data_IF_210714271778
#
_entry.id   IF_210714271778
#
_cell.length_a   1.000
_cell.length_b   1.000
_cell.length_c   1.000
_cell.angle_alpha   90.00
_cell.angle_beta   90.00
_cell.angle_gamma   90.00
#
_symmetry.space_group_name_H-M   'P 1'
#
loop_
_entity.id
_entity.type
_entity.pdbx_description
1 polymer ?
#
# COMPACT_ATOMS: atom_id res chain seq x y z
N UNK A 1 -25.82 6.89 -18.39
CA UNK A 1 -24.25 6.57 -17.56
C UNK A 1 -25.55 7.79 -16.26
N UNK A 2 -25.48 7.01 -15.79
CA UNK A 2 -25.95 7.65 -14.09
C UNK A 2 -24.81 8.53 -13.67
N UNK A 3 -25.20 9.50 -12.46
CA UNK A 3 -23.49 9.35 -11.69
C UNK A 3 -23.28 8.06 -10.53
N UNK A 4 -23.89 7.33 -10.52
CA UNK A 4 -23.75 6.14 -9.94
C UNK A 4 -22.65 5.30 -10.39
N UNK A 5 -23.21 5.22 -12.21
CA UNK A 5 -21.88 4.43 -13.04
C UNK A 5 -20.63 5.28 -13.02
N UNK A 6 -20.69 6.23 -12.66
CA UNK A 6 -19.01 7.03 -12.52
C UNK A 6 -18.73 7.14 -11.28
N UNK A 7 -19.22 7.44 -10.63
CA UNK A 7 -18.46 7.16 -9.53
C UNK A 7 -18.09 5.22 -9.01
N UNK A 8 -18.91 4.42 -9.58
CA UNK A 8 -18.38 2.72 -9.63
C UNK A 8 -17.06 2.80 -10.26
N UNK A 9 -16.89 3.01 -11.32
CA UNK A 9 -16.05 3.32 -12.18
C UNK A 9 -14.93 3.89 -11.99
N UNK A 10 -14.97 5.34 -10.98
CA UNK A 10 -13.89 5.90 -10.07
C UNK A 10 -13.57 5.01 -8.91
N UNK A 11 -14.40 4.14 -8.04
CA UNK A 11 -14.01 3.23 -6.80
C UNK A 11 -13.34 2.19 -7.44
N UNK A 12 -13.66 2.04 -8.71
CA UNK A 12 -13.03 0.34 -9.22
C UNK A 12 -11.37 0.96 -9.77
N UNK A 13 -11.60 1.89 -10.39
CA UNK A 13 -10.33 2.51 -10.81
C UNK A 13 -9.32 2.64 -9.82
N UNK A 14 -9.72 3.44 -8.73
CA UNK A 14 -9.07 3.77 -7.67
C UNK A 14 -8.25 2.40 -7.13
N UNK A 15 -9.67 1.10 -6.96
CA UNK A 15 -9.03 0.06 -6.02
C UNK A 15 -7.68 -0.68 -7.31
N UNK A 16 -8.00 -0.80 -8.68
CA UNK A 16 -6.92 -0.94 -9.26
C UNK A 16 -5.27 -0.26 -9.14
N UNK A 17 -5.63 1.21 -8.61
CA UNK A 17 -4.35 2.30 -8.65
C UNK A 17 -3.97 1.66 -6.88
N UNK A 18 -4.54 1.28 -5.96
CA UNK A 18 -4.33 0.53 -4.55
C UNK A 18 -3.37 -0.83 -5.69
N UNK A 19 -4.11 -1.33 -5.77
CA UNK A 19 -3.59 -2.49 -6.04
C UNK A 19 -2.05 -2.38 -7.00
N UNK A 20 -1.98 -2.04 -7.83
CA UNK A 20 -0.47 -1.08 -8.88
C UNK A 20 0.16 -0.98 -7.79
N UNK A 21 -0.17 -0.14 -6.68
CA UNK A 21 0.67 0.27 -5.56
C UNK A 21 1.89 -0.43 -4.84
N UNK A 22 0.41 -1.63 -4.68
CA UNK A 22 0.83 -3.20 -3.24
C UNK A 22 2.12 -3.32 -4.58
N UNK A 23 1.81 -3.83 -5.65
CA UNK A 23 3.04 -4.40 -6.49
C UNK A 23 4.35 -4.15 -6.72
N UNK A 24 3.84 -2.57 -7.08
CA UNK A 24 5.29 -1.70 -6.50
C UNK A 24 6.15 -1.93 -5.86
N UNK A 25 5.63 -2.02 -4.28
CA UNK A 25 5.85 -2.28 -3.04
C UNK A 25 6.66 -3.62 -2.87
N UNK A 26 6.16 -4.21 -3.45
CA UNK A 26 6.78 -5.40 -3.93
C UNK A 26 7.98 -5.49 -4.43
N UNK A 27 8.04 -4.92 -5.96
CA UNK A 27 9.05 -5.18 -6.28
C UNK A 27 10.15 -3.97 -5.48
N UNK A 28 10.20 -3.06 -4.96
CA UNK A 28 11.06 -2.20 -4.32
C UNK A 28 11.42 -2.93 -2.87
N UNK A 29 10.74 -3.58 -2.35
CA UNK A 29 10.64 -4.77 -1.43
C UNK A 29 12.32 -5.85 -1.59
N UNK A 30 11.82 -6.36 -3.01
CA UNK A 30 13.29 -7.31 -3.17
C UNK A 30 13.85 -6.69 -3.87
N UNK A 31 14.32 -5.70 -4.57
CA UNK A 31 15.06 -4.73 -5.00
C UNK A 31 16.06 -3.91 -4.01
N UNK A 32 15.07 -3.32 -2.76
CA UNK A 32 16.04 -2.86 -1.75
C UNK A 32 16.74 -4.05 -1.00
N UNK A 33 16.05 -5.12 -0.77
CA UNK A 33 16.91 -6.30 -0.13
C UNK A 33 18.44 -6.38 -0.33
N UNK A 34 18.50 -6.69 -2.02
CA UNK A 34 19.72 -6.80 -2.40
C UNK A 34 20.53 -5.60 -2.75
N UNK A 35 20.47 -4.42 -2.34
CA UNK A 35 21.42 -3.09 -2.39
C UNK A 35 21.89 -3.00 -0.25
N UNK A 36 23.27 -2.96 -0.42
CA UNK A 36 23.97 -2.34 0.14
C UNK A 36 24.87 -1.65 -0.21
N UNK A 37 24.43 -0.29 -0.77
CA UNK A 37 25.14 0.63 -0.88
C UNK A 37 24.18 1.76 -0.64
N UNK A 38 24.47 2.89 -0.35
CA UNK A 38 23.85 4.20 -0.11
C UNK A 38 23.23 4.48 -1.37
N UNK A 39 23.94 4.79 -2.33
CA UNK A 39 23.22 5.26 -3.73
C UNK A 39 22.61 4.27 -4.21
N UNK A 40 22.36 3.09 -4.12
CA UNK A 40 21.86 2.31 -4.33
C UNK A 40 19.86 2.07 -4.12
N UNK A 41 20.05 2.17 -2.69
CA UNK A 41 19.21 2.93 -2.13
C UNK A 41 18.53 3.92 -2.24
N UNK A 42 19.10 5.14 -2.13
CA UNK A 42 18.93 6.45 -2.75
C UNK A 42 17.91 6.49 -4.44
N UNK A 43 18.83 6.19 -5.10
CA UNK A 43 18.06 6.00 -6.47
C UNK A 43 16.92 4.66 -6.71
N UNK A 44 16.53 4.18 -5.67
CA UNK A 44 14.69 3.86 -5.64
C UNK A 44 13.86 4.74 -4.92
N UNK A 45 14.29 5.86 -4.57
CA UNK A 45 13.27 6.95 -4.27
C UNK A 45 12.10 7.53 -5.18
N UNK A 46 12.38 7.42 -6.67
CA UNK A 46 11.10 7.89 -7.28
C UNK A 46 10.69 6.70 -7.69
N UNK A 47 10.56 5.25 -7.60
CA UNK A 47 9.61 4.36 -7.25
C UNK A 47 9.29 4.33 -6.26
N UNK A 48 9.80 4.95 -5.00
CA UNK A 48 8.89 5.11 -3.79
C UNK A 48 7.49 5.92 -3.83
N UNK A 49 8.04 7.63 -3.94
CA UNK A 49 7.19 8.26 -4.52
C UNK A 49 5.87 7.56 -5.66
N UNK A 50 6.15 7.14 -6.48
CA UNK A 50 5.21 6.42 -7.24
C UNK A 50 4.38 5.72 -6.63
N UNK A 51 4.94 4.84 -6.25
CA UNK A 51 4.31 3.66 -5.13
C UNK A 51 3.20 4.31 -4.21
N UNK A 52 3.98 5.39 -3.35
CA UNK A 52 2.84 6.17 -2.32
C UNK A 52 2.12 6.82 -2.98
N UNK A 53 2.18 7.33 -4.26
CA UNK A 53 1.03 8.15 -4.52
C UNK A 53 0.21 7.01 -5.60
N UNK A 54 0.14 5.96 -5.77
CA UNK A 54 -0.80 4.66 -6.67
C UNK A 54 -1.54 4.38 -5.30
N UNK A 55 -0.66 4.02 -3.92
CA UNK A 55 -1.39 3.74 -2.73
C UNK A 55 -1.96 4.71 -2.21
N UNK A 56 -1.85 6.20 -1.91
CA UNK A 56 -2.26 7.35 -1.66
C UNK A 56 -4.16 7.79 -2.46
N UNK A 57 -3.71 7.94 -3.40
CA UNK A 57 -4.48 7.77 -4.35
C UNK A 57 -5.96 6.43 -4.44
N UNK A 58 -5.36 5.18 -4.75
CA UNK A 58 -6.15 4.04 -4.30
C UNK A 58 -6.88 3.63 -3.30
N UNK A 59 -6.08 4.44 -1.95
CA UNK A 59 -6.54 4.18 -1.26
C UNK A 59 -7.65 4.81 -0.21
N UNK A 60 -7.38 5.91 -0.97
CA UNK A 60 -8.13 7.50 -0.25
C UNK A 60 -9.32 7.66 -1.56
N UNK A 61 -9.33 6.95 -2.84
CA UNK A 61 -10.56 6.91 -3.71
C UNK A 61 -11.21 5.98 -3.27
N UNK A 62 -10.28 4.74 -3.01
CA UNK A 62 -11.62 3.25 -3.06
C UNK A 62 -12.27 3.49 -1.56
N UNK A 63 -12.01 4.24 -0.17
CA UNK A 63 -12.72 4.56 0.82
C UNK A 63 -13.90 5.76 0.33
N UNK A 64 -13.34 6.85 -0.15
CA UNK A 64 -14.40 7.65 -0.66
C UNK A 64 -15.33 7.92 -1.38
N UNK A 65 -15.36 6.69 -2.43
CA UNK A 65 -16.09 6.67 -3.74
C UNK A 65 -17.23 5.39 -3.03
N UNK A 66 -16.46 4.43 -2.48
CA UNK A 66 -16.76 3.10 -1.72
C UNK A 66 -17.96 3.32 -0.58
N UNK A 67 -17.67 4.46 0.34
CA UNK A 67 -18.52 4.94 1.07
C UNK A 67 -19.98 6.06 0.13
N UNK A 68 -19.27 6.78 -1.24
CA UNK A 68 -20.51 7.52 -1.62
C UNK A 68 -21.42 6.17 -1.99
N UNK A 69 -20.63 5.11 -2.58
CA UNK A 69 -21.60 4.36 -3.53
C UNK A 69 -22.96 3.35 -2.44
N UNK A 70 -22.14 3.34 -1.20
CA UNK A 70 -23.23 2.80 -0.16
C UNK A 70 -24.51 3.52 0.85
N UNK A 71 -24.12 4.51 0.14
CA UNK A 71 -25.38 6.35 0.66
C UNK A 71 -26.52 5.85 -0.36
N UNK A 72 -25.50 5.90 -2.31
CA UNK A 72 -26.79 6.62 -3.17
C UNK A 72 -26.82 5.07 -3.94
N UNK A 73 -26.38 3.97 -4.23
CA UNK A 73 -27.07 2.77 -4.53
C UNK A 73 -27.64 1.53 -3.84
N UNK A 74 -29.44 2.57 -4.10
CA UNK A 74 -30.29 1.13 -3.23
C UNK A 74 -30.27 -0.33 -3.07
N UNK A 75 -30.49 -0.69 -2.10
CA UNK A 75 -30.89 -2.17 -1.88
C UNK A 75 -28.88 -2.11 -1.19
N UNK A 76 -28.72 -1.40 -0.93
CA UNK A 76 -27.22 -1.51 0.08
C UNK A 76 -27.37 -0.69 1.30
N UNK A 77 -27.34 -1.29 2.42
CA UNK A 77 -26.87 -0.67 3.95
C UNK A 77 -25.40 -0.55 4.04
N UNK A 78 -25.81 0.58 5.03
CA UNK A 78 -24.02 1.05 5.18
C UNK A 78 -23.85 0.13 5.94
N UNK A 79 -24.94 -0.86 7.05
CA UNK A 79 -24.34 -1.43 8.03
C UNK A 79 -24.34 -3.20 7.58
N UNK A 80 -24.40 -2.80 6.33
CA UNK A 80 -24.04 -4.44 5.74
C UNK A 80 -23.26 -5.19 5.98
N UNK A 81 -22.86 -6.52 6.48
CA UNK A 81 -22.15 -6.91 6.78
C UNK A 81 -20.82 -7.10 6.09
N UNK A 82 -20.50 -7.34 4.96
CA UNK A 82 -19.69 -6.99 3.84
C UNK A 82 -18.56 -5.62 4.11
N UNK A 83 -20.27 -4.58 4.06
CA UNK A 83 -18.94 -3.37 3.94
C UNK A 83 -18.67 -2.68 5.67
N UNK A 84 -19.50 -3.34 6.26
CA UNK A 84 -18.35 -3.43 7.68
C UNK A 84 -17.23 -4.35 7.48
N UNK A 85 -17.07 -5.02 7.16
CA UNK A 85 -16.33 -6.17 6.95
C UNK A 85 -14.64 -5.14 6.32
N UNK A 86 -15.38 -4.50 5.20
CA UNK A 86 -14.39 -4.11 3.79
C UNK A 86 -13.73 -2.75 4.76
N UNK A 87 -14.60 -2.13 5.57
CA UNK A 87 -14.01 -0.70 6.33
C UNK A 87 -12.84 -1.16 7.62
N UNK A 88 -13.39 -2.40 8.31
CA UNK A 88 -12.34 -3.11 9.36
C UNK A 88 -11.05 -3.48 8.53
N UNK A 89 -11.13 -3.97 7.32
CA UNK A 89 -10.06 -4.65 6.37
C UNK A 89 -9.59 -3.53 5.87
N UNK A 90 -10.20 -2.63 5.66
CA UNK A 90 -9.53 -1.11 4.75
C UNK A 90 -8.09 -0.61 6.01
N UNK A 91 -8.73 -0.40 7.44
CA UNK A 91 -8.30 -0.04 7.97
C UNK A 91 -7.14 -0.38 8.89
N UNK A 92 -7.21 -1.85 8.76
CA UNK A 92 -5.90 -3.20 8.87
C UNK A 92 -4.89 -2.93 7.96
N UNK A 93 -5.40 -2.42 6.82
CA UNK A 93 -3.93 -2.37 5.55
C UNK A 93 -3.32 -1.22 5.37
N UNK A 94 -4.16 -0.27 6.25
CA UNK A 94 -4.00 1.40 6.08
C UNK A 94 -2.84 1.02 7.58
N UNK A 95 -3.28 0.71 8.52
CA UNK A 95 -1.82 0.43 9.50
C UNK A 95 -0.95 -0.71 9.46
N UNK A 96 -1.03 -1.80 8.91
CA UNK A 96 -0.24 -2.49 8.48
C UNK A 96 0.72 -2.02 7.61
N UNK A 97 0.22 -0.85 6.17
CA UNK A 97 1.10 -0.57 5.11
C UNK A 97 1.58 0.95 6.10
N UNK A 98 1.69 1.72 6.69
CA UNK A 98 2.00 2.52 7.53
C UNK A 98 3.21 1.97 8.15
N UNK A 99 2.90 0.96 8.85
CA UNK A 99 3.85 0.62 9.43
C UNK A 99 5.30 -0.54 8.58
N UNK A 100 4.37 -0.82 7.50
CA UNK A 100 5.15 -1.32 6.83
C UNK A 100 6.45 0.01 5.67
N UNK A 101 5.59 1.27 5.17
CA UNK A 101 6.33 2.18 5.55
C UNK A 101 7.62 2.63 6.41
N UNK A 102 6.93 3.01 7.55
CA UNK A 102 8.10 3.07 8.66
C UNK A 102 9.42 2.44 8.58
N UNK A 103 9.60 0.81 8.71
CA UNK A 103 10.45 0.03 8.27
C UNK A 103 11.27 0.19 7.16
N UNK A 104 10.83 0.51 6.26
CA UNK A 104 11.22 0.67 4.72
C UNK A 104 12.24 2.41 4.93
N UNK A 105 11.39 3.58 5.13
CA UNK A 105 12.32 4.39 5.31
C UNK A 105 12.99 4.64 5.98
N UNK A 106 13.28 3.85 7.49
CA UNK A 106 14.39 3.44 7.93
C UNK A 106 15.75 3.62 6.99
N UNK A 107 15.72 2.49 6.05
CA UNK A 107 16.72 1.68 5.18
C UNK A 107 17.03 3.27 4.27
N UNK A 108 16.21 4.36 3.92
CA UNK A 108 16.37 5.64 3.02
C UNK A 108 17.18 6.29 4.13
N UNK A 109 16.95 6.91 5.71
CA UNK A 109 17.50 7.61 6.51
C UNK A 109 18.84 7.14 6.82
N UNK A 110 18.80 5.86 6.80
CA UNK A 110 20.15 5.32 6.89
C UNK A 110 21.25 5.69 5.74
N UNK A 111 20.61 5.21 4.92
CA UNK A 111 21.69 5.33 3.23
C UNK A 111 22.07 6.82 3.04
N UNK A 112 20.94 7.72 3.18
CA UNK A 112 21.31 9.44 3.65
C UNK A 112 22.55 9.96 4.64
N UNK A 113 21.95 9.20 6.13
CA UNK A 113 23.63 9.17 6.97
C UNK A 113 24.96 9.25 6.33
N UNK A 114 25.08 7.37 5.81
CA UNK A 114 25.83 6.94 5.46
C UNK A 114 26.86 8.26 4.12
N UNK A 115 26.27 8.15 3.31
CA UNK A 115 26.19 9.20 2.49
C UNK A 115 26.84 10.58 2.21
N UNK A 116 25.74 11.10 3.54
CA UNK A 116 26.83 12.29 4.22
C UNK A 116 27.84 11.78 5.22
N UNK A 117 27.92 11.10 5.54
CA UNK A 117 29.09 11.02 6.15
C UNK A 117 30.65 10.60 5.29
N UNK A 118 30.27 10.24 3.71
CA UNK A 118 30.76 10.13 2.74
C UNK A 118 31.35 8.69 2.40
N UNK A 119 30.56 8.10 2.53
CA UNK A 119 30.26 6.81 2.54
C UNK A 119 29.46 6.33 1.26
N UNK A 120 30.98 6.04 0.30
CA UNK A 120 30.17 5.29 -1.15
C UNK A 120 30.18 3.56 -1.19
N UNK A 121 30.90 3.31 -0.32
CA UNK A 121 31.24 1.60 -0.45
C UNK A 121 29.80 0.99 0.02
N UNK A 122 30.09 -0.46 0.29
CA UNK A 122 29.04 -1.56 0.88
C UNK A 122 29.14 -1.30 2.09
N UNK A 123 27.89 -1.12 2.79
CA UNK A 123 27.91 -1.46 3.75
C UNK A 123 27.18 -2.19 4.96
N UNK A 124 27.47 -3.08 5.23
CA UNK A 124 26.69 -4.40 6.31
C UNK A 124 25.71 -4.10 7.12
N UNK A 125 26.00 -2.45 7.55
CA UNK A 125 25.25 -2.09 8.21
C UNK A 125 23.89 -1.93 7.80
N UNK A 126 23.76 -0.90 6.58
CA UNK A 126 22.98 -0.36 5.37
C UNK A 126 22.11 -2.00 5.18
N UNK A 127 22.98 -3.22 4.85
CA UNK A 127 22.37 -4.16 4.21
C UNK A 127 21.40 -4.86 5.55
N UNK A 128 21.87 -4.90 6.26
CA UNK A 128 21.03 -4.94 7.80
C UNK A 128 19.83 -4.33 7.47
N UNK A 129 19.35 -3.56 7.26
CA UNK A 129 18.33 -2.74 7.75
C UNK A 129 17.42 -3.03 6.40
N UNK A 130 18.09 -2.97 5.39
CA UNK A 130 17.36 -3.18 4.00
C UNK A 130 16.58 -4.56 3.98
N UNK A 131 17.46 -5.52 4.92
CA UNK A 131 16.55 -6.81 4.91
C UNK A 131 15.76 -6.68 6.03
N UNK A 132 15.28 -6.40 6.34
CA UNK A 132 14.20 -6.23 7.39
C UNK A 132 13.42 -7.03 7.57
N UNK A 133 13.37 -8.19 8.50
CA UNK A 133 11.87 -9.54 8.26
C UNK A 133 11.02 -8.74 9.19
N UNK A 134 11.00 -8.29 9.44
CA UNK A 134 9.37 -7.40 10.25
C UNK A 134 8.78 -6.50 8.84
N UNK A 135 9.34 -5.67 8.19
CA UNK A 135 9.13 -4.80 7.38
C UNK A 135 8.60 -5.68 6.32
N UNK A 136 9.23 -7.02 5.61
CA UNK A 136 8.48 -8.69 4.56
C UNK A 136 7.48 -8.76 5.13
N UNK A 137 7.36 -9.43 6.30
CA UNK A 137 6.24 -9.59 7.29
C UNK A 137 4.86 -8.74 7.06
N UNK A 138 5.06 -7.30 7.60
CA UNK A 138 4.45 -6.46 7.28
C UNK A 138 3.50 -6.49 5.64
N UNK A 139 4.51 -6.29 4.91
CA UNK A 139 4.12 -6.33 3.45
C UNK A 139 3.25 -7.38 3.21
N UNK A 140 3.64 -8.70 3.25
CA UNK A 140 2.82 -9.83 3.20
C UNK A 140 2.01 -9.52 3.84
N UNK A 141 1.30 -9.40 5.06
CA UNK A 141 -0.09 -8.78 5.79
C UNK A 141 -1.02 -8.20 5.20
N UNK A 142 -0.30 -6.77 4.48
CA UNK A 142 -1.41 -5.97 3.65
C UNK A 142 -1.47 -6.82 2.79
N UNK A 143 -0.66 -7.08 2.06
CA UNK A 143 -1.32 -7.82 0.41
C UNK A 143 -2.61 -8.84 0.83
N UNK A 144 -1.89 -9.29 1.77
CA UNK A 144 -3.43 -10.81 2.48
C UNK A 144 -5.03 -9.53 2.59
N UNK A 145 -4.28 -8.69 3.61
CA UNK A 145 -6.07 -7.92 3.92
C UNK A 145 -6.25 -7.48 2.60
N UNK A 146 -5.47 -6.26 1.57
CA UNK A 146 -5.64 -6.33 0.52
C UNK A 146 -6.91 -6.68 -0.42
N UNK A 147 -5.83 -8.40 -0.58
CA UNK A 147 -6.79 -9.58 -1.06
C UNK A 147 -8.54 -9.35 -0.88
N UNK A 148 -8.36 -9.77 0.56
CA UNK A 148 -9.71 -10.07 1.26
C UNK A 148 -10.32 -8.93 0.84
N UNK A 149 -10.25 -7.23 1.24
CA UNK A 149 -11.01 -6.85 0.14
C UNK A 149 -11.73 -6.68 -1.05
N UNK A 150 -10.41 -6.92 -1.52
CA UNK A 150 -11.00 -7.65 -3.06
C UNK A 150 -12.49 -8.43 -3.09
N UNK A 151 -11.68 -10.08 -2.46
CA UNK A 151 -12.91 -11.02 -1.98
C UNK A 151 -14.22 -10.13 -1.43
N UNK A 152 -13.84 -10.06 -0.60
CA UNK A 152 -15.53 -9.57 0.04
C UNK A 152 -16.23 -8.40 -0.88
N UNK A 153 -15.46 -7.19 -2.07
CA UNK A 153 -16.41 -6.09 -2.38
C UNK A 153 -16.78 -7.19 -3.19
N UNK A 154 -15.92 -8.33 -4.06
CA UNK A 154 -16.82 -9.31 -5.23
C UNK A 154 -18.05 -10.51 -4.78
N UNK A 155 -17.96 -10.96 -4.06
CA UNK A 155 -18.69 -12.25 -3.24
C UNK A 155 -19.56 -11.62 -2.37
N UNK A 156 -20.00 -10.38 -1.78
CA UNK A 156 -20.70 -9.32 -0.91
C UNK A 156 -20.81 -10.21 0.27
N UNK A 157 -20.64 -10.95 1.24
CA UNK A 157 -20.85 -12.21 1.85
C UNK A 157 -21.84 -11.56 2.94
N UNK A 158 -23.34 -12.18 3.00
CA UNK A 158 -24.72 -11.33 3.71
C UNK A 158 -25.35 -10.34 2.59
N UNK A 159 -25.31 -10.34 1.49
CA UNK A 159 -26.25 -9.10 1.12
C UNK A 159 -27.09 -9.94 0.43
#
# INVERSE_FOLDING_TARGET
MSLDDWILALHVLSAFAYVAGIVVFWVLVVAVRKTDTPDGTIRMAPVVKVGNASVGIGAGGTILFGIWLAFSVGGYDIWDPWIIAALVLWVLAAETGRRTGAEYMAGMTKAQELRTAGQEGPSAELLAVNRTQRGLQMHALTSVIVLLILIDMIWKPGA
#
